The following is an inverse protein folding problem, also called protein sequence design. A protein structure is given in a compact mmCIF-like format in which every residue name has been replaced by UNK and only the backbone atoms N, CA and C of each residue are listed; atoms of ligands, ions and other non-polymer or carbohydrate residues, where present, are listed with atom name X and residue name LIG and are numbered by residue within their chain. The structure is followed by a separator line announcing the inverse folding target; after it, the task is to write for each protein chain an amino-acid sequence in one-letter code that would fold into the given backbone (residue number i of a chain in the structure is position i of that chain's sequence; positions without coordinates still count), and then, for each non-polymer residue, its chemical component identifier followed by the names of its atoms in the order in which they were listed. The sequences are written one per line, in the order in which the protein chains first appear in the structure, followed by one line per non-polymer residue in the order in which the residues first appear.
data_IF_141363417600
#
_entry.id   IF_141363417600
#
_cell.length_a   1.000
_cell.length_b   1.000
_cell.length_c   1.000
_cell.angle_alpha   90.00
_cell.angle_beta   90.00
_cell.angle_gamma   90.00
#
_symmetry.space_group_name_H-M   'P 1'
#
loop_
_entity.id
_entity.type
_entity.pdbx_description
1 polymer ?
#
# COMPACT_ATOMS: atom_id res chain seq x y z
N UNK A 1 1.05 -36.51 -1.09
CA UNK A 1 2.40 -36.14 -0.66
C UNK A 1 2.47 -35.12 -1.92
N UNK A 2 3.31 -35.39 -3.22
CA UNK A 2 3.78 -35.14 -4.81
C UNK A 2 2.34 -34.13 -5.01
N UNK A 3 1.20 -34.29 -5.13
CA UNK A 3 0.11 -33.20 -5.79
C UNK A 3 0.21 -31.81 -4.47
N UNK A 4 0.44 -31.78 -3.64
CA UNK A 4 0.66 -30.23 -2.52
C UNK A 4 1.54 -29.61 -3.11
N UNK A 5 2.83 -30.32 -3.28
CA UNK A 5 4.16 -29.58 -3.52
C UNK A 5 3.96 -28.57 -5.07
N UNK A 6 2.97 -29.64 -6.19
CA UNK A 6 2.78 -29.32 -7.56
C UNK A 6 2.23 -27.72 -7.49
N UNK A 7 1.12 -27.82 -6.25
CA UNK A 7 0.17 -26.72 -6.53
C UNK A 7 0.72 -25.97 -5.71
N UNK A 8 1.98 -26.05 -4.55
CA UNK A 8 2.59 -24.44 -4.53
C UNK A 8 3.64 -23.90 -5.19
N UNK A 9 4.47 -24.47 -6.09
CA UNK A 9 5.16 -24.73 -7.31
C UNK A 9 4.04 -23.36 -8.14
N UNK A 10 2.57 -23.47 -8.69
CA UNK A 10 2.13 -23.50 -9.33
C UNK A 10 1.72 -21.95 -8.76
N UNK A 11 1.42 -21.94 -7.52
CA UNK A 11 0.94 -20.49 -7.08
C UNK A 11 1.27 -19.20 -7.60
N UNK A 12 0.66 -18.78 -8.18
CA UNK A 12 0.88 -17.31 -8.77
C UNK A 12 0.82 -16.20 -7.83
N UNK A 13 1.83 -15.52 -7.99
CA UNK A 13 2.54 -14.39 -7.01
C UNK A 13 1.60 -13.30 -7.64
N UNK A 14 0.54 -12.55 -6.36
CA UNK A 14 0.41 -11.06 -7.03
C UNK A 14 0.94 -9.77 -7.24
N UNK A 15 0.93 -9.14 -8.21
CA UNK A 15 1.78 -7.81 -8.55
C UNK A 15 1.45 -6.68 -8.23
N UNK A 16 2.41 -5.64 -8.02
CA UNK A 16 1.33 -4.35 -7.94
C UNK A 16 2.09 -3.54 -8.98
N UNK A 17 1.05 -2.95 -9.87
CA UNK A 17 1.77 -1.97 -10.77
C UNK A 17 1.59 -0.88 -10.60
N UNK A 18 2.49 0.34 -10.36
CA UNK A 18 2.38 1.87 -10.25
C UNK A 18 2.86 2.58 -11.80
N UNK A 19 2.37 3.50 -11.77
CA UNK A 19 2.93 4.22 -12.95
C UNK A 19 3.89 4.98 -12.51
N UNK A 20 4.66 5.40 -13.02
CA UNK A 20 5.73 7.05 -12.69
C UNK A 20 4.96 8.54 -12.03
N UNK A 21 3.86 8.36 -12.91
CA UNK A 21 3.48 9.49 -11.95
C UNK A 21 2.71 9.20 -10.73
N UNK A 22 2.38 8.11 -10.68
CA UNK A 22 1.24 7.66 -9.20
C UNK A 22 2.42 7.53 -8.52
N UNK A 23 3.52 6.87 -9.10
CA UNK A 23 4.83 7.15 -7.87
C UNK A 23 5.54 8.34 -7.61
N UNK A 24 5.51 9.15 -8.41
CA UNK A 24 6.12 10.47 -8.18
C UNK A 24 5.29 11.35 -7.01
N UNK A 25 3.98 11.40 -7.36
CA UNK A 25 2.74 11.76 -6.29
C UNK A 25 2.60 11.63 -4.70
N UNK A 26 3.14 10.30 -4.88
CA UNK A 26 3.22 8.97 -4.07
C UNK A 26 4.37 9.83 -2.60
N UNK A 27 5.51 9.92 -3.39
CA UNK A 27 6.79 10.66 -2.80
C UNK A 27 6.48 11.66 -2.84
N UNK A 28 6.06 12.89 -3.22
CA UNK A 28 5.83 14.57 -2.85
C UNK A 28 4.70 14.40 -1.47
N UNK A 29 3.59 13.96 -1.87
CA UNK A 29 2.48 13.72 -0.49
C UNK A 29 3.54 13.18 0.41
N UNK A 30 4.30 12.01 0.72
CA UNK A 30 5.19 11.89 1.91
C UNK A 30 5.91 12.59 2.50
N UNK A 31 6.33 13.18 1.65
CA UNK A 31 7.51 14.76 1.96
C UNK A 31 6.80 15.27 2.16
N UNK A 32 5.90 16.31 2.12
CA UNK A 32 5.03 17.04 2.16
C UNK A 32 4.36 16.54 4.04
N UNK A 33 4.03 15.93 4.31
CA UNK A 33 3.94 15.06 5.25
C UNK A 33 4.88 14.95 6.28
N UNK A 34 6.37 14.84 6.13
CA UNK A 34 7.60 14.16 7.18
C UNK A 34 7.34 15.54 8.15
N UNK A 35 7.82 15.19 9.32
CA UNK A 35 8.00 13.96 10.20
C UNK A 35 6.75 13.26 10.09
N UNK A 36 5.65 13.55 9.86
CA UNK A 36 4.67 12.90 10.30
C UNK A 36 4.01 12.09 9.46
N UNK A 37 3.47 11.10 9.43
CA UNK A 37 2.62 9.82 8.61
C UNK A 37 1.97 10.85 7.66
N UNK A 38 1.66 10.22 6.56
CA UNK A 38 0.71 10.32 5.36
C UNK A 38 0.05 9.44 5.04
N UNK A 39 -1.16 9.43 5.02
CA UNK A 39 -1.89 8.45 4.24
C UNK A 39 -3.11 8.71 3.21
N UNK A 40 -2.92 7.94 2.26
CA UNK A 40 -3.19 8.23 1.42
C UNK A 40 -4.60 6.76 0.92
N UNK A 41 -5.62 6.55 0.40
CA UNK A 41 -6.35 5.55 -0.59
C UNK A 41 -5.83 5.26 -1.73
N UNK A 42 -5.68 4.20 -2.15
CA UNK A 42 -5.14 3.59 -3.35
C UNK A 42 -6.79 3.10 -4.93
N UNK A 43 -6.39 3.61 -5.75
CA UNK A 43 -7.77 3.80 -6.54
C UNK A 43 -7.36 2.66 -7.55
N UNK A 44 -7.64 1.80 -8.00
CA UNK A 44 -7.69 0.94 -8.91
C UNK A 44 -8.28 -0.54 -9.40
N UNK A 45 -7.64 -1.68 -9.85
CA UNK A 45 -8.22 -2.51 -10.42
C UNK A 45 -7.78 -3.77 -10.25
N UNK A 46 -8.32 -4.87 -9.79
CA UNK A 46 -7.92 -6.12 -9.82
C UNK A 46 -7.89 -6.80 -11.56
N UNK A 47 -6.78 -7.46 -12.17
CA UNK A 47 -6.80 -8.39 -13.06
C UNK A 47 -5.79 -9.49 -13.41
N UNK A 48 -6.72 -10.46 -13.21
CA UNK A 48 -5.89 -11.65 -12.35
C UNK A 48 -5.02 -11.33 -11.45
N UNK A 49 -3.58 -11.47 -11.60
CA UNK A 49 -2.33 -11.50 -10.77
C UNK A 49 -2.18 -10.30 -10.67
N UNK A 50 -2.64 -9.15 -11.09
CA UNK A 50 -2.26 -8.07 -11.17
C UNK A 50 -3.34 -7.30 -10.63
N UNK A 51 -2.93 -6.11 -10.21
CA UNK A 51 -3.36 -5.17 -9.08
C UNK A 51 -2.52 -3.77 -9.54
N UNK A 52 -3.17 -3.00 -10.23
CA UNK A 52 -2.93 -1.79 -10.61
C UNK A 52 -3.77 -0.37 -10.29
N UNK A 53 -3.01 0.40 -10.12
CA UNK A 53 -2.86 1.33 -9.12
C UNK A 53 -3.09 2.58 -10.18
N UNK A 54 -4.43 3.31 -9.90
CA UNK A 54 -4.87 4.05 -11.24
C UNK A 54 -4.68 5.38 -10.61
N UNK A 55 -5.46 5.50 -9.11
CA UNK A 55 -5.13 6.73 -8.78
C UNK A 55 -5.17 6.76 -6.87
N UNK A 56 -5.22 7.87 -6.06
CA UNK A 56 -5.21 8.23 -5.49
C UNK A 56 -5.90 9.19 -4.76
N UNK A 57 -6.74 8.85 -3.56
CA UNK A 57 -7.42 10.25 -2.58
C UNK A 57 -6.76 9.95 -1.56
N UNK A 58 -7.15 11.18 -1.18
CA UNK A 58 -6.87 11.52 0.31
C UNK A 58 -8.31 11.49 1.44
N UNK A 59 -7.92 10.54 2.15
CA UNK A 59 -9.41 9.95 2.69
C UNK A 59 -9.90 11.45 3.70
N UNK A 60 -11.27 11.20 3.91
CA UNK A 60 -12.05 11.99 4.75
C UNK A 60 -11.38 12.02 6.52
N UNK A 61 -11.46 13.25 7.14
CA UNK A 61 -10.88 12.62 8.69
C UNK A 61 -9.74 12.04 8.98
N UNK A 62 -8.75 12.00 7.93
CA UNK A 62 -7.76 11.33 8.67
C UNK A 62 -6.88 11.68 9.49
N UNK A 63 -5.92 11.20 10.12
CA UNK A 63 -4.96 11.34 11.17
C UNK A 63 -3.68 11.33 10.95
N UNK A 64 -2.93 12.19 11.32
CA UNK A 64 -1.83 12.08 10.86
C UNK A 64 -0.88 12.71 12.04
N UNK A 65 0.46 11.32 12.43
CA UNK A 65 1.37 11.64 13.76
C UNK A 65 2.71 11.16 13.16
N UNK A 66 3.85 11.07 14.17
CA UNK A 66 5.06 10.74 13.92
C UNK A 66 5.20 9.28 13.71
N UNK A 67 4.17 8.65 14.55
CA UNK A 67 4.06 7.15 14.92
C UNK A 67 2.74 6.35 14.28
N UNK A 68 1.55 7.40 13.42
CA UNK A 68 0.58 6.79 13.21
C UNK A 68 0.01 7.61 12.14
N UNK A 69 -1.04 6.74 11.27
CA UNK A 69 -1.79 7.93 10.78
C UNK A 69 -2.52 6.56 10.40
N UNK A 70 -4.16 7.36 9.91
CA UNK A 70 -5.75 6.42 9.84
C UNK A 70 -6.53 7.17 9.41
N UNK A 71 -7.50 6.64 9.13
CA UNK A 71 -9.01 7.39 8.41
C UNK A 71 -10.17 6.59 9.28
N UNK A 72 -11.67 7.26 9.27
CA UNK A 72 -12.45 6.59 10.04
C UNK A 72 -13.10 5.65 8.46
N UNK A 73 -12.68 4.40 8.49
CA UNK A 73 -13.54 3.74 7.00
C UNK A 73 -14.89 3.46 7.32
N UNK A 74 -15.50 3.72 8.24
CA UNK A 74 -16.90 3.97 8.23
C UNK A 74 -17.67 4.94 7.26
N UNK A 75 -16.40 6.07 7.26
CA UNK A 75 -16.99 7.24 6.43
C UNK A 75 -16.41 7.37 5.01
N UNK A 76 -16.13 6.43 5.00
CA UNK A 76 -16.04 5.99 3.24
C UNK A 76 -16.88 5.59 2.40
N UNK A 77 -17.80 6.03 1.10
CA UNK A 77 -18.91 5.42 0.21
C UNK A 77 -18.12 4.50 -0.41
N UNK A 78 -19.12 3.40 0.03
CA UNK A 78 -18.61 1.51 -1.00
C UNK A 78 -18.24 2.25 -2.11
N UNK A 79 -17.21 1.63 -2.59
CA UNK A 79 -16.64 2.00 -3.69
C UNK A 79 -15.78 0.79 -4.24
N UNK A 80 -15.66 0.22 -4.98
CA UNK A 80 -14.88 -1.37 -5.04
C UNK A 80 -13.63 -0.92 -5.79
N UNK A 81 -13.11 0.65 -6.26
CA UNK A 81 -12.34 0.68 -7.18
C UNK A 81 -10.92 0.99 -6.09
N UNK A 82 -11.53 1.55 -4.55
CA UNK A 82 -10.85 1.37 -3.28
C UNK A 82 -10.01 -0.10 -3.32
N UNK A 83 -8.98 0.20 -3.30
CA UNK A 83 -8.25 -1.57 -3.35
C UNK A 83 -7.13 -1.85 -2.53
N UNK A 84 -6.60 -0.34 -1.64
CA UNK A 84 -5.72 -0.40 -0.24
C UNK A 84 -5.55 0.85 -0.06
N UNK A 85 -3.92 0.82 0.85
CA UNK A 85 -3.71 2.37 1.68
C UNK A 85 -2.31 2.25 0.94
N UNK A 86 -2.10 3.18 0.75
CA UNK A 86 -0.65 3.72 0.93
C UNK A 86 -0.21 4.77 2.45
N UNK A 87 0.87 4.09 3.20
CA UNK A 87 0.98 5.31 4.39
C UNK A 87 2.51 5.45 4.10
N UNK A 88 3.09 6.69 4.98
CA UNK A 88 4.43 6.91 4.64
C UNK A 88 4.88 6.82 6.33
N UNK A 89 6.42 6.18 6.79
CA UNK A 89 7.02 6.18 8.06
C UNK A 89 8.14 7.41 7.83
N UNK A 90 8.29 8.24 8.66
CA UNK A 90 8.52 9.00 8.67
C UNK A 90 10.44 8.23 9.31
N UNK A 91 10.65 6.70 9.73
CA UNK A 91 11.83 6.12 10.13
C UNK A 91 12.33 5.58 8.24
N UNK A 92 13.33 5.32 8.76
CA UNK A 92 14.07 4.39 7.52
C UNK A 92 13.94 2.92 7.51
N UNK A 93 12.41 2.48 7.98
CA UNK A 93 11.98 0.97 7.78
C UNK A 93 10.46 1.31 7.27
N UNK A 94 10.31 0.26 6.16
CA UNK A 94 9.03 0.49 5.21
C UNK A 94 8.21 -1.17 5.73
N UNK A 95 8.72 -2.03 6.70
CA UNK A 95 7.69 -2.38 7.28
C UNK A 95 6.73 -2.31 8.18
N UNK A 96 5.48 -3.41 7.94
CA UNK A 96 4.47 -2.61 8.34
C UNK A 96 4.56 -3.48 10.16
N UNK A 97 4.04 -2.18 10.82
CA UNK A 97 3.57 -2.67 12.29
C UNK A 97 2.08 -3.20 12.68
N UNK A 98 2.60 -4.04 14.01
CA UNK A 98 1.51 -5.09 13.99
C UNK A 98 0.07 -3.95 13.95
N UNK A 99 0.00 -2.52 14.21
CA UNK A 99 -1.02 -1.87 14.41
C UNK A 99 -1.17 -1.59 13.23
N UNK A 100 -0.01 -1.24 11.87
CA UNK A 100 -0.42 -1.63 10.93
C UNK A 100 -1.31 -2.32 9.50
N UNK A 101 -0.97 -3.83 10.25
CA UNK A 101 -1.69 -4.97 10.01
C UNK A 101 -3.32 -4.90 10.78
N UNK A 102 -3.26 -4.67 11.49
CA UNK A 102 -4.56 -4.93 12.18
C UNK A 102 -5.82 -3.96 11.46
N UNK A 103 -5.02 -2.44 10.89
CA UNK A 103 -5.65 -2.00 10.16
C UNK A 103 -5.84 -1.93 8.81
N UNK A 104 -5.43 -3.13 8.23
CA UNK A 104 -5.54 -3.31 7.00
C UNK A 104 -6.73 -2.99 6.15
N UNK A 105 -6.91 -2.67 5.21
CA UNK A 105 -7.74 -2.35 4.13
C UNK A 105 -7.77 -2.48 2.63
N UNK A 106 -8.62 -3.39 1.96
CA UNK A 106 -8.54 -3.66 0.39
C UNK A 106 -7.76 -4.47 0.47
N UNK A 107 -6.74 -4.70 -0.62
CA UNK A 107 -6.25 -6.02 -1.31
C UNK A 107 -4.77 -5.80 -0.46
N UNK A 108 -4.15 -4.94 -0.67
CA UNK A 108 -2.64 -4.53 -0.84
C UNK A 108 -2.88 -3.50 0.48
N UNK A 109 -1.33 -3.17 1.17
CA UNK A 109 -0.96 -1.92 2.15
C UNK A 109 0.22 -1.56 1.40
N UNK A 110 0.63 -0.22 1.15
CA UNK A 110 2.26 0.09 0.18
C UNK A 110 2.27 1.34 1.63
N UNK A 111 3.98 0.94 1.59
CA UNK A 111 4.55 1.76 2.37
C UNK A 111 5.88 2.55 2.30
N UNK A 112 6.01 3.97 2.18
CA UNK A 112 6.99 4.51 1.53
C UNK A 112 7.61 4.77 2.75
N UNK A 113 9.28 4.80 2.89
CA UNK A 113 9.79 5.40 3.98
C UNK A 113 10.91 6.28 4.00
N UNK A 114 11.10 7.24 4.66
CA UNK A 114 11.98 7.87 4.67
C UNK A 114 13.70 7.40 4.28
N UNK A 115 13.91 7.69 2.82
CA UNK A 115 14.04 9.04 2.80
C UNK A 115 13.49 9.55 1.32
N UNK A 116 12.32 8.64 1.41
CA UNK A 116 11.01 8.58 0.33
C UNK A 116 11.31 8.47 -1.30
N UNK A 117 12.54 7.92 -1.26
CA UNK A 117 13.00 7.35 -3.29
C UNK A 117 12.08 6.29 -3.47
N UNK A 118 12.63 6.04 -4.32
CA UNK A 118 11.29 4.98 -5.66
C UNK A 118 11.55 3.28 -4.57
N UNK A 119 13.06 3.39 -4.70
CA UNK A 119 13.35 2.04 -3.87
C UNK A 119 13.08 1.97 -2.30
N UNK A 120 12.74 2.89 -1.73
CA UNK A 120 11.69 2.79 -0.70
C UNK A 120 10.31 2.66 0.09
N UNK A 121 9.62 2.25 -1.21
CA UNK A 121 8.47 1.51 -1.49
C UNK A 121 8.48 0.09 -1.14
N UNK A 122 7.32 -0.74 -0.35
CA UNK A 122 7.39 -2.02 -0.42
C UNK A 122 5.46 -2.18 -0.37
N UNK A 123 5.33 -3.14 -0.52
CA UNK A 123 3.65 -3.75 -1.02
C UNK A 123 3.83 -4.73 -0.20
N UNK A 124 2.84 -5.18 0.90
CA UNK A 124 2.52 -6.10 1.50
C UNK A 124 0.92 -6.49 1.72
N UNK A 125 0.65 -7.80 1.96
CA UNK A 125 -0.60 -8.42 1.91
C UNK A 125 -1.30 -7.90 3.41
N UNK A 126 -2.62 -8.76 3.71
CA UNK A 126 -3.29 -8.83 4.98
C UNK A 126 -2.20 -9.29 5.44
N UNK A 127 -1.67 -10.74 5.52
CA UNK A 127 -0.71 -11.29 6.51
C UNK A 127 0.53 -11.11 6.49
N UNK A 128 1.17 -9.62 6.16
CA UNK A 128 2.42 -8.92 6.24
C UNK A 128 3.01 -9.61 4.91
N UNK A 129 3.00 -10.33 4.41
CA UNK A 129 4.14 -11.05 3.18
C UNK A 129 3.95 -9.84 2.25
N UNK A 130 5.46 -9.77 1.34
CA UNK A 130 5.71 -8.76 0.55
C UNK A 130 5.31 -8.95 -0.19
N UNK A 131 4.92 -8.20 -1.27
CA UNK A 131 4.24 -8.43 -2.72
C UNK A 131 5.12 -7.75 -3.68
N UNK A 132 5.67 -8.22 -4.64
CA UNK A 132 6.25 -7.84 -5.79
C UNK A 132 6.06 -6.56 -6.31
N UNK A 133 6.48 -5.40 -6.52
CA UNK A 133 6.25 -4.04 -7.60
C UNK A 133 6.94 -3.68 -8.97
N UNK A 134 6.36 -3.18 -9.55
CA UNK A 134 6.20 -2.60 -10.61
C UNK A 134 6.06 -1.83 -11.49
N UNK A 135 7.30 -0.97 -11.75
CA UNK A 135 6.87 0.68 -12.07
C UNK A 135 7.41 0.94 -13.22
N UNK A 136 6.34 1.24 -14.43
CA UNK A 136 6.49 1.50 -15.85
C UNK A 136 5.94 3.06 -16.36
#
# INVERSE_FOLDING_TARGET
LFFRKKKEINEVRRRIILTKQITDSVITYAKSWHPNEGILILQGKKEKNLIKVTGLIIPPFSTHGPYYSGFPVYELPFDLSYIGTIHSHPSRSNKPSLEDLNHFFGLVSLIICYPYDTEDIAAFDRNGNNMDIEIG
#
